data_IF_745601222421
#
_entry.id   IF_745601222421
#
_cell.length_a   1.000
_cell.length_b   1.000
_cell.length_c   1.000
_cell.angle_alpha   90.00
_cell.angle_beta   90.00
_cell.angle_gamma   90.00
#
_symmetry.space_group_name_H-M   'P 1'
#
loop_
_entity.id
_entity.type
_entity.pdbx_description
1 polymer ?
#
# COMPACT_ATOMS: atom_id res chain seq x y z
N UNK A 1 -7.25 -14.78 96.47
CA UNK A 1 -5.80 -13.96 96.10
C UNK A 1 -4.91 -14.46 94.46
N UNK A 2 -5.25 -14.33 93.74
CA UNK A 2 -4.40 -13.81 92.21
C UNK A 2 -4.93 -15.47 91.52
N UNK A 3 -4.30 -15.47 90.06
CA UNK A 3 -4.96 -14.80 88.72
C UNK A 3 -4.89 -15.76 87.84
N UNK A 4 -5.29 -15.70 86.57
CA UNK A 4 -5.33 -16.18 85.22
C UNK A 4 -5.03 -17.35 84.66
N UNK A 5 -4.60 -17.76 83.21
CA UNK A 5 -5.54 -17.20 82.40
C UNK A 5 -5.89 -18.18 81.37
N UNK A 6 -6.97 -17.70 80.23
CA UNK A 6 -7.64 -18.66 79.20
C UNK A 6 -7.41 -18.16 78.39
N UNK A 7 -7.22 -19.55 77.47
CA UNK A 7 -6.82 -19.90 76.04
C UNK A 7 -7.71 -19.18 75.04
N UNK A 8 -6.98 -18.33 74.54
CA UNK A 8 -7.93 -18.02 72.97
C UNK A 8 -7.76 -18.72 71.97
N UNK A 9 -8.74 -18.65 70.90
CA UNK A 9 -8.81 -19.58 69.89
C UNK A 9 -8.87 -18.57 69.02
N UNK A 10 -7.91 -19.01 68.06
CA UNK A 10 -7.51 -18.19 66.90
C UNK A 10 -8.59 -19.25 65.79
N UNK A 11 -9.54 -18.25 65.31
CA UNK A 11 -10.16 -17.94 64.23
C UNK A 11 -9.59 -17.80 62.85
N UNK A 12 -9.35 -19.05 61.97
CA UNK A 12 -8.82 -18.90 60.40
C UNK A 12 -10.07 -18.13 59.58
N UNK A 13 -9.92 -16.95 59.10
CA UNK A 13 -10.89 -17.05 57.85
C UNK A 13 -10.53 -17.14 56.97
N UNK A 14 -10.74 -18.16 56.20
CA UNK A 14 -10.30 -18.07 54.75
C UNK A 14 -11.39 -17.52 53.50
N UNK A 15 -10.29 -16.72 53.26
CA UNK A 15 -10.88 -16.02 51.97
C UNK A 15 -10.86 -16.68 50.48
N UNK A 16 -11.43 -17.31 50.10
CA UNK A 16 -11.71 -17.90 48.63
C UNK A 16 -11.91 -16.75 47.27
N UNK A 17 -10.76 -16.93 46.57
CA UNK A 17 -10.49 -15.85 45.85
C UNK A 17 -11.13 -16.59 44.58
N UNK A 18 -12.04 -16.35 44.06
CA UNK A 18 -12.99 -16.66 42.99
C UNK A 18 -12.31 -16.17 41.89
N UNK A 19 -11.59 -16.31 41.01
CA UNK A 19 -10.81 -15.89 39.87
C UNK A 19 -12.16 -16.09 38.21
N UNK A 20 -12.58 -15.10 38.09
CA UNK A 20 -13.59 -14.81 36.96
C UNK A 20 -12.91 -14.59 35.93
N UNK A 21 -12.66 -15.93 35.18
CA UNK A 21 -11.75 -15.67 33.74
C UNK A 21 -13.42 -15.13 32.76
N UNK A 22 -13.22 -13.49 32.35
CA UNK A 22 -13.93 -13.23 31.28
C UNK A 22 -13.42 -13.43 29.97
N UNK A 23 -14.15 -14.52 29.59
CA UNK A 23 -13.94 -14.90 28.44
C UNK A 23 -14.71 -13.18 27.16
N UNK A 24 -13.47 -12.42 26.44
CA UNK A 24 -14.08 -11.64 25.93
C UNK A 24 -14.08 -12.37 24.54
N UNK A 25 -15.29 -12.79 24.13
CA UNK A 25 -15.90 -12.80 23.05
C UNK A 25 -15.54 -11.64 22.25
N UNK A 26 -14.64 -12.27 20.97
CA UNK A 26 -14.36 -10.65 19.74
C UNK A 26 -16.04 -10.83 19.05
N UNK A 27 -16.84 -9.58 19.58
CA UNK A 27 -17.27 -8.85 18.78
C UNK A 27 -17.16 -9.11 17.26
N UNK A 28 -18.21 -9.55 16.35
CA UNK A 28 -17.46 -8.36 14.99
C UNK A 28 -17.43 -7.47 15.22
N UNK A 29 -16.30 -6.89 14.05
CA UNK A 29 -16.09 -5.73 13.71
C UNK A 29 -17.18 -5.48 12.97
N UNK A 30 -18.36 -4.33 13.56
CA UNK A 30 -19.24 -4.38 12.29
C UNK A 30 -19.11 -3.18 11.56
N UNK A 31 -19.01 -3.71 10.33
CA UNK A 31 -18.92 -2.26 9.46
C UNK A 31 -19.93 -1.27 9.69
N UNK A 32 -19.37 -0.01 9.29
CA UNK A 32 -20.06 1.17 9.88
C UNK A 32 -21.19 1.66 8.88
N UNK A 33 -22.11 1.60 9.73
CA UNK A 33 -24.03 1.98 9.51
C UNK A 33 -23.96 2.44 8.23
N UNK A 34 -24.22 2.12 6.81
CA UNK A 34 -24.74 2.65 5.82
C UNK A 34 -26.12 2.97 5.19
N UNK A 35 -26.83 4.31 5.29
CA UNK A 35 -27.47 4.65 5.59
C UNK A 35 -28.31 4.79 4.61
N UNK A 36 -29.62 3.96 4.71
CA UNK A 36 -30.13 3.57 3.06
C UNK A 36 -29.92 2.30 2.29
N UNK A 37 -28.39 1.55 2.94
CA UNK A 37 -28.11 0.48 1.98
C UNK A 37 -27.33 -0.32 3.46
N UNK A 38 -28.23 -1.33 3.67
CA UNK A 38 -27.95 -2.31 4.95
C UNK A 38 -27.41 -3.40 4.55
N UNK A 39 -27.06 -3.47 2.84
CA UNK A 39 -26.13 -4.47 1.94
C UNK A 39 -24.93 -4.02 1.76
N UNK A 40 -24.74 -2.82 2.30
CA UNK A 40 -23.39 -1.78 2.06
C UNK A 40 -22.53 -2.92 2.33
N UNK A 41 -21.04 -2.82 1.44
CA UNK A 41 -20.19 -3.69 2.09
C UNK A 41 -19.41 -2.06 3.13
N UNK A 42 -19.55 -1.36 3.16
CA UNK A 42 -19.30 -0.42 4.91
C UNK A 42 -17.48 -0.45 5.05
N UNK A 43 -17.29 0.19 5.83
CA UNK A 43 -15.99 0.45 6.41
C UNK A 43 -15.58 -0.28 7.50
N UNK A 44 -15.00 -1.66 7.30
CA UNK A 44 -14.80 -2.89 8.65
C UNK A 44 -14.43 -2.42 9.56
N UNK A 45 -13.68 -1.54 9.70
CA UNK A 45 -12.53 -1.03 11.10
C UNK A 45 -12.22 0.19 10.28
N UNK A 46 -11.43 1.33 11.37
CA UNK A 46 -10.54 2.19 11.05
C UNK A 46 -9.38 1.68 11.47
N UNK A 47 -8.15 1.39 11.17
CA UNK A 47 -6.63 1.26 11.31
C UNK A 47 -5.75 2.66 11.42
N UNK A 48 -5.66 3.06 13.09
CA UNK A 48 -4.70 3.83 13.21
C UNK A 48 -3.38 3.97 13.77
N UNK A 49 -2.53 4.49 12.29
CA UNK A 49 -1.19 4.05 12.58
C UNK A 49 0.18 5.43 12.65
N UNK A 50 0.83 4.94 13.34
CA UNK A 50 1.87 6.01 13.96
C UNK A 50 3.08 5.98 12.75
N UNK A 51 3.21 6.80 11.71
CA UNK A 51 4.64 7.12 10.74
C UNK A 51 5.44 7.11 11.44
N UNK A 52 5.86 6.84 12.77
CA UNK A 52 7.23 7.19 13.48
C UNK A 52 7.50 5.55 14.23
N UNK A 53 6.88 4.45 14.31
CA UNK A 53 6.73 3.49 14.49
C UNK A 53 6.94 2.61 13.37
N UNK A 54 6.46 3.30 11.96
CA UNK A 54 6.33 2.61 10.93
C UNK A 54 6.80 3.14 9.49
N UNK A 55 8.30 3.37 9.24
CA UNK A 55 8.26 4.62 8.21
C UNK A 55 8.18 4.16 7.13
N UNK A 56 7.86 3.08 6.88
CA UNK A 56 8.04 2.45 5.67
C UNK A 56 7.02 1.03 5.55
N UNK A 57 6.38 1.01 4.58
CA UNK A 57 5.20 0.05 4.70
C UNK A 57 4.55 -0.24 2.83
N UNK A 58 4.50 -1.59 3.09
CA UNK A 58 3.97 -2.33 1.52
C UNK A 58 5.12 -3.09 0.78
N UNK A 59 4.85 -4.22 0.50
CA UNK A 59 5.76 -5.75 0.06
C UNK A 59 5.77 -5.62 -1.03
N UNK A 60 5.78 -4.30 -1.89
CA UNK A 60 6.45 -4.14 -3.28
C UNK A 60 8.24 -3.05 -2.92
N UNK A 61 7.85 -2.53 -1.51
CA UNK A 61 9.59 -2.31 -1.65
C UNK A 61 9.85 -2.56 -0.31
N UNK A 62 9.19 -3.07 0.45
CA UNK A 62 9.38 -2.93 1.93
C UNK A 62 9.38 -4.56 2.72
N UNK A 63 9.90 -5.05 3.61
CA UNK A 63 9.52 -5.88 4.16
C UNK A 63 7.92 -5.72 5.21
N UNK A 64 7.76 -4.74 5.61
CA UNK A 64 6.34 -4.36 6.37
C UNK A 64 5.67 -3.72 5.28
N UNK A 65 4.28 -4.47 5.62
CA UNK A 65 3.06 -3.63 5.30
C UNK A 65 1.96 -3.41 6.67
N UNK A 66 1.21 -3.18 6.41
CA UNK A 66 -0.14 -3.02 7.52
C UNK A 66 -0.33 -4.22 7.63
N UNK A 67 -0.61 -4.04 9.36
CA UNK A 67 -1.29 -4.95 10.30
C UNK A 67 -2.88 -5.35 9.93
N UNK A 68 -2.76 -5.65 8.78
CA UNK A 68 -4.55 -6.15 7.95
C UNK A 68 -4.69 -7.82 8.49
N UNK A 69 -6.06 -8.23 8.98
CA UNK A 69 -6.26 -9.56 9.24
C UNK A 69 -6.49 -9.93 7.90
N UNK A 70 -6.70 -11.34 7.70
CA UNK A 70 -6.70 -11.95 6.92
C UNK A 70 -8.19 -11.87 5.78
N UNK A 71 -8.70 -11.12 4.59
CA UNK A 71 -9.42 -11.31 4.08
C UNK A 71 -9.74 -9.71 4.01
N UNK A 72 -8.57 -8.96 5.00
CA UNK A 72 -8.85 -7.59 4.45
C UNK A 72 -7.96 -6.47 3.66
N UNK A 73 -8.74 -5.28 2.65
CA UNK A 73 -8.01 -4.94 1.95
C UNK A 73 -8.33 -3.32 2.02
N UNK A 74 -7.05 -2.52 2.06
CA UNK A 74 -6.77 -1.04 1.65
C UNK A 74 -6.92 -0.51 0.58
N UNK A 75 -8.00 -0.21 0.23
CA UNK A 75 -8.25 0.75 -1.35
C UNK A 75 -7.29 2.15 -1.19
N UNK A 76 -6.43 2.55 -2.37
CA UNK A 76 -5.14 3.48 -2.56
C UNK A 76 -5.88 3.62 -3.98
N UNK A 77 -5.75 5.51 -3.82
CA UNK A 77 -5.94 5.99 -5.31
C UNK A 77 -5.11 7.03 -5.56
N UNK A 78 -3.77 6.96 -6.64
CA UNK A 78 -2.81 7.79 -6.65
C UNK A 78 -3.02 8.76 -7.73
N UNK A 79 -2.47 9.82 -7.99
CA UNK A 79 -2.39 11.09 -8.84
C UNK A 79 -3.65 12.25 -9.22
N UNK A 80 -4.60 11.94 -8.17
CA UNK A 80 -5.90 12.47 -8.05
C UNK A 80 -5.21 14.55 -7.54
N UNK A 81 -6.71 14.87 -7.48
CA UNK A 81 -7.89 14.45 -8.11
C UNK A 81 -8.04 14.77 -9.06
N UNK A 82 -8.56 14.48 -10.31
CA UNK A 82 -9.23 15.16 -12.03
C UNK A 82 -10.68 14.66 -11.55
N UNK A 83 -11.64 16.37 -11.53
CA UNK A 83 -12.73 16.03 -11.74
C UNK A 83 -13.86 15.09 -12.09
N UNK A 84 -13.49 15.18 -13.62
CA UNK A 84 -13.86 13.75 -14.12
C UNK A 84 -14.02 12.41 -13.46
N UNK A 85 -13.07 12.34 -13.32
CA UNK A 85 -13.12 10.77 -12.54
C UNK A 85 -12.92 10.23 -11.23
N UNK A 86 -12.28 11.33 -10.56
CA UNK A 86 -12.15 11.14 -8.96
C UNK A 86 -13.72 11.39 -8.38
N UNK A 87 -14.24 12.49 -9.15
CA UNK A 87 -16.34 11.96 -8.71
C UNK A 87 -17.00 11.16 -8.78
N UNK A 88 -16.94 10.37 -10.03
CA UNK A 88 -17.47 8.66 -9.72
C UNK A 88 -16.74 7.87 -9.05
N UNK A 89 -15.49 8.07 -8.86
CA UNK A 89 -14.80 7.32 -7.51
C UNK A 89 -15.61 7.67 -6.63
N UNK A 90 -15.50 8.50 -6.02
CA UNK A 90 -15.96 8.99 -4.75
C UNK A 90 -17.49 8.36 -4.55
N UNK A 91 -18.50 8.91 -5.90
CA UNK A 91 -19.71 8.49 -5.55
C UNK A 91 -19.97 6.79 -5.29
N UNK A 92 -18.92 5.85 -6.29
CA UNK A 92 -19.16 4.61 -5.75
C UNK A 92 -18.85 3.99 -4.54
N UNK A 93 -17.62 4.73 -3.64
CA UNK A 93 -16.94 4.44 -2.85
C UNK A 93 -17.96 4.84 -1.77
N UNK A 94 -19.24 5.94 -2.19
CA UNK A 94 -20.24 6.54 -0.79
C UNK A 94 -21.45 5.78 -1.11
N UNK A 95 -21.53 4.50 -2.38
CA UNK A 95 -23.07 4.19 -2.28
C UNK A 95 -22.34 2.93 -1.70
N UNK A 96 -20.92 2.45 -1.25
CA UNK A 96 -20.66 1.45 -0.13
C UNK A 96 -20.49 2.07 1.35
N UNK A 97 -20.46 2.90 1.11
CA UNK A 97 -20.03 3.72 2.69
C UNK A 97 -18.88 3.01 3.07
N UNK A 98 -17.49 3.38 2.05
CA UNK A 98 -16.36 2.71 2.43
C UNK A 98 -15.15 3.73 2.06
N UNK A 99 -14.41 3.98 2.69
CA UNK A 99 -13.23 5.36 2.72
C UNK A 99 -12.12 4.23 2.29
N UNK A 100 -11.03 5.17 0.85
CA UNK A 100 -9.78 5.00 0.94
C UNK A 100 -8.87 5.84 1.55
N UNK A 101 -7.84 5.66 0.82
CA UNK A 101 -6.52 6.79 0.93
C UNK A 101 -6.34 7.29 -0.46
N UNK A 102 -6.01 8.38 -0.65
CA UNK A 102 -5.72 9.43 -1.71
C UNK A 102 -4.67 9.81 -1.77
N UNK A 103 -3.61 9.76 -2.43
CA UNK A 103 -2.01 10.07 -2.53
C UNK A 103 -1.88 11.01 -3.89
N UNK A 104 -2.32 12.33 -2.98
CA UNK A 104 -2.31 13.96 -4.17
C UNK A 104 -1.24 14.35 -4.65
N UNK A 105 -1.59 14.66 -6.09
CA UNK A 105 -0.11 15.59 -7.04
C UNK A 105 -0.74 16.98 -5.97
N UNK A 106 0.37 17.16 -5.71
CA UNK A 106 -0.04 19.05 -5.29
C UNK A 106 -0.17 19.98 -6.39
N UNK A 107 0.18 19.60 -7.83
CA UNK A 107 -0.43 20.52 -9.16
C UNK A 107 -1.81 20.27 -9.02
N UNK A 108 -2.48 18.78 -9.26
CA UNK A 108 -3.93 18.87 -9.07
C UNK A 108 -4.68 18.85 -8.17
N UNK A 109 -3.94 19.18 -6.38
CA UNK A 109 -4.80 19.74 -5.51
C UNK A 109 -4.53 21.59 -5.86
N UNK A 110 -3.75 22.51 -6.55
CA UNK A 110 -3.84 23.62 -6.83
C UNK A 110 -5.27 23.71 -7.91
N UNK A 111 -4.46 22.91 -8.51
CA UNK A 111 -5.82 23.00 -10.29
C UNK A 111 -7.11 22.35 -10.08
N UNK A 112 -7.47 22.03 -8.81
CA UNK A 112 -8.90 21.02 -9.05
C UNK A 112 -9.10 21.59 -7.26
N UNK A 113 -8.68 22.42 -6.73
CA UNK A 113 -9.20 22.41 -5.19
C UNK A 113 -10.24 22.04 -4.80
N UNK A 114 -11.41 22.60 -4.99
CA UNK A 114 -12.68 22.21 -5.00
C UNK A 114 -13.13 20.36 -4.64
N UNK A 115 -12.64 19.63 -5.84
CA UNK A 115 -12.08 18.10 -5.92
C UNK A 115 -11.59 17.42 -4.93
N UNK A 116 -10.28 17.95 -4.26
CA UNK A 116 -9.64 17.84 -2.81
C UNK A 116 -10.89 17.84 -1.93
N UNK A 117 -11.58 19.26 -1.94
CA UNK A 117 -12.07 19.06 -0.74
C UNK A 117 -13.28 18.05 -0.66
N UNK A 118 -13.88 18.03 -1.91
CA UNK A 118 -14.76 16.93 -1.88
C UNK A 118 -14.21 15.64 -1.53
N UNK A 119 -13.34 15.52 -1.56
CA UNK A 119 -12.28 13.66 -1.00
C UNK A 119 -12.00 14.04 0.40
N UNK A 120 -12.29 14.96 1.25
CA UNK A 120 -11.85 15.56 2.55
C UNK A 120 -13.47 15.58 2.89
N UNK A 121 -14.25 16.11 2.90
CA UNK A 121 -15.27 15.92 2.87
C UNK A 121 -16.58 14.84 3.32
N UNK A 122 -15.77 13.69 2.08
CA UNK A 122 -16.34 12.32 1.83
C UNK A 122 -15.57 11.44 3.37
N UNK A 123 -14.79 12.09 4.02
CA UNK A 123 -14.23 11.31 5.37
C UNK A 123 -13.15 10.39 4.64
N UNK A 124 -12.31 10.38 3.65
CA UNK A 124 -11.27 9.80 3.15
C UNK A 124 -9.83 10.30 3.41
N UNK A 125 -8.94 9.64 3.71
CA UNK A 125 -7.51 10.07 3.72
C UNK A 125 -6.86 10.32 3.11
N UNK A 126 -6.29 11.82 2.87
CA UNK A 126 -5.06 12.35 2.33
C UNK A 126 -4.01 12.23 2.47
N UNK A 127 -3.30 11.34 1.58
CA UNK A 127 -1.88 11.40 1.72
C UNK A 127 -1.38 12.39 0.48
N UNK A 128 -0.24 12.48 0.43
CA UNK A 128 0.69 13.21 -0.97
C UNK A 128 1.59 12.04 -1.82
N UNK A 129 1.90 12.77 -2.79
CA UNK A 129 2.13 12.11 -3.88
C UNK A 129 2.95 13.29 -5.41
N UNK A 130 3.95 13.71 -4.18
CA UNK A 130 5.39 14.89 -5.06
C UNK A 130 3.97 16.02 -5.34
N UNK A 131 4.52 17.23 -5.97
CA UNK A 131 4.64 18.19 -6.50
C UNK A 131 3.83 18.17 -7.86
N UNK A 132 4.59 17.32 -9.22
CA UNK A 132 4.58 17.32 -10.25
C UNK A 132 4.76 16.03 -10.38
N UNK A 133 4.68 14.55 -9.83
CA UNK A 133 5.16 13.13 -10.02
C UNK A 133 6.10 13.11 -11.33
N UNK A 134 7.28 13.34 -10.74
CA UNK A 134 8.40 12.91 -11.47
C UNK A 134 8.60 11.25 -11.39
N UNK A 135 9.02 11.22 -13.07
CA UNK A 135 9.15 9.21 -12.60
C UNK A 135 10.76 9.05 -12.26
N UNK A 136 11.79 10.17 -12.38
CA UNK A 136 12.70 10.04 -11.62
C UNK A 136 13.06 10.43 -10.39
N UNK A 137 12.47 10.52 -9.50
CA UNK A 137 12.43 10.78 -8.30
C UNK A 137 13.79 10.17 -7.47
N UNK A 138 14.09 9.11 -7.84
CA UNK A 138 15.51 8.19 -7.40
C UNK A 138 16.76 8.55 -8.27
N UNK A 139 17.10 9.23 -9.08
CA UNK A 139 17.84 9.21 -10.02
C UNK A 139 17.83 11.25 -9.78
N UNK A 140 17.07 11.88 -9.37
CA UNK A 140 17.42 13.27 -9.76
C UNK A 140 18.06 13.78 -8.65
N UNK A 141 19.37 14.50 -7.83
CA UNK A 141 19.74 15.66 -7.22
C UNK A 141 18.77 15.62 -6.27
N UNK A 142 19.02 15.19 -4.87
CA UNK A 142 18.30 15.47 -3.71
C UNK A 142 17.76 16.50 -3.23
N UNK A 143 18.23 17.50 -3.36
CA UNK A 143 17.65 18.65 -3.12
C UNK A 143 16.07 19.21 -4.42
N UNK A 144 16.46 18.74 -5.58
CA UNK A 144 15.25 18.51 -6.27
C UNK A 144 14.11 17.63 -5.78
N UNK A 145 14.34 16.59 -5.52
CA UNK A 145 13.00 15.26 -4.45
C UNK A 145 12.62 16.21 -3.59
N UNK A 146 13.72 16.88 -2.72
CA UNK A 146 12.81 17.19 -1.49
C UNK A 146 12.30 18.70 -1.76
N UNK A 147 12.47 19.33 -2.64
CA UNK A 147 11.33 20.02 -3.55
C UNK A 147 10.19 19.92 -3.72
N UNK A 148 10.12 18.59 -4.74
CA UNK A 148 9.39 17.48 -4.98
C UNK A 148 8.34 17.34 -3.76
N UNK A 149 8.54 17.13 -2.99
CA UNK A 149 7.58 16.71 -1.77
C UNK A 149 7.27 17.48 -0.96
N UNK A 150 8.17 18.76 -0.52
CA UNK A 150 7.64 19.99 -0.10
C UNK A 150 6.80 20.76 -0.22
N UNK A 151 6.75 20.79 -1.63
CA UNK A 151 5.79 21.28 -2.59
C UNK A 151 4.42 20.78 -2.96
N UNK A 152 4.07 19.49 -2.97
CA UNK A 152 3.19 18.54 -2.74
C UNK A 152 2.88 18.96 -1.77
N UNK A 153 3.42 18.91 -0.43
CA UNK A 153 2.40 19.05 0.35
C UNK A 153 2.09 20.23 0.89
N UNK A 154 2.58 21.35 0.62
CA UNK A 154 2.37 22.69 0.59
C UNK A 154 1.32 22.90 -0.30
N UNK A 155 0.98 22.75 -1.55
CA UNK A 155 0.16 22.70 -2.07
C UNK A 155 -1.18 22.02 -1.80
N UNK A 156 -0.99 20.76 -1.17
CA UNK A 156 -2.13 19.75 -0.89
C UNK A 156 -2.44 20.74 0.55
N UNK A 157 -1.89 21.04 1.29
CA UNK A 157 -2.12 21.88 2.42
C UNK A 157 -2.85 23.06 2.08
N UNK A 158 -2.42 24.05 1.24
CA UNK A 158 -3.10 25.13 0.60
C UNK A 158 -4.52 25.10 0.27
N UNK A 159 -4.56 23.83 -0.60
CA UNK A 159 -5.87 23.55 -1.29
C UNK A 159 -7.47 23.33 -0.27
N UNK A 160 -6.68 22.60 0.92
CA UNK A 160 -7.74 22.23 2.15
C UNK A 160 -8.40 23.27 3.56
N UNK A 161 -6.50 24.05 3.14
CA UNK A 161 -6.62 25.08 4.04
C UNK A 161 -6.25 24.83 5.83
N UNK A 162 -6.47 23.65 5.85
CA UNK A 162 -5.88 22.88 7.10
C UNK A 162 -4.55 21.80 6.78
N UNK A 163 -3.60 21.95 7.73
CA UNK A 163 -2.61 20.81 7.47
C UNK A 163 -2.82 20.18 8.08
N UNK A 164 -4.30 19.77 9.14
CA UNK A 164 -4.67 18.88 10.06
C UNK A 164 -5.37 17.50 9.02
N UNK A 165 -5.71 18.29 8.27
CA UNK A 165 -6.36 17.39 6.37
C UNK A 165 -5.53 16.34 6.02
N UNK A 166 -4.54 16.79 6.09
CA UNK A 166 -3.17 15.54 5.75
C UNK A 166 -2.78 15.04 6.24
N UNK A 167 -2.93 13.38 5.75
CA UNK A 167 -1.88 12.78 6.63
C UNK A 167 -0.55 12.65 6.37
N UNK A 168 0.28 12.74 7.13
CA UNK A 168 1.96 12.60 7.35
C UNK A 168 2.23 10.96 6.35
N UNK A 169 1.30 10.74 5.29
CA UNK A 169 1.96 9.90 4.48
C UNK A 169 2.06 10.09 2.71
N UNK A 170 3.18 9.53 2.48
CA UNK A 170 3.72 9.94 1.19
C UNK A 170 4.16 8.90 0.18
N UNK A 171 3.57 8.62 -0.50
CA UNK A 171 3.87 7.44 -2.05
C UNK A 171 4.47 7.70 -2.63
N UNK A 172 5.56 7.65 -3.21
CA UNK A 172 6.71 8.55 -4.09
C UNK A 172 5.92 7.91 -6.20
N UNK A 173 6.07 8.78 -6.84
CA UNK A 173 6.08 8.52 -8.25
C UNK A 173 6.48 6.84 -8.71
N UNK A 174 5.66 5.89 -9.02
CA UNK A 174 6.23 4.90 -9.47
C UNK A 174 6.89 3.89 -8.90
N UNK A 175 6.51 4.33 -7.24
CA UNK A 175 7.59 3.69 -6.51
C UNK A 175 9.40 3.76 -6.62
N UNK A 176 9.43 4.90 -7.16
CA UNK A 176 11.06 5.07 -7.31
C UNK A 176 11.42 6.58 -6.55
N UNK A 177 11.46 5.76 -5.11
CA UNK A 177 12.64 6.27 -4.65
C UNK A 177 13.92 6.27 -4.08
N UNK A 178 14.73 6.93 -3.16
CA UNK A 178 16.14 6.41 -2.99
C UNK A 178 16.20 6.61 -1.42
N UNK A 179 17.29 6.35 -0.39
CA UNK A 179 17.67 6.10 0.58
C UNK A 179 17.77 7.60 1.34
N UNK A 180 18.40 8.66 0.49
CA UNK A 180 18.21 9.81 0.78
C UNK A 180 16.97 10.49 0.90
N UNK A 181 15.62 10.09 -0.29
CA UNK A 181 14.46 10.14 -0.09
C UNK A 181 13.37 9.75 0.88
N UNK A 182 13.83 8.84 1.67
CA UNK A 182 13.31 7.88 2.87
C UNK A 182 13.85 7.98 3.91
N UNK A 183 15.28 8.82 3.86
CA UNK A 183 15.89 9.28 4.87
C UNK A 183 15.25 10.19 5.47
N UNK A 184 14.84 11.50 4.86
CA UNK A 184 14.45 12.70 4.42
C UNK A 184 12.74 12.54 5.06
N UNK A 185 12.27 11.70 4.53
CA UNK A 185 10.75 11.38 5.00
C UNK A 185 10.58 11.20 6.25
N UNK A 186 11.45 10.31 6.77
CA UNK A 186 11.77 9.69 7.99
C UNK A 186 12.46 10.68 9.24
N UNK A 187 12.89 11.38 8.53
CA UNK A 187 13.35 12.93 9.47
C UNK A 187 12.18 14.17 9.62
N UNK A 188 10.92 13.85 8.70
CA UNK A 188 9.87 14.53 9.00
C UNK A 188 8.70 14.28 9.97
N UNK A 189 8.97 12.58 10.14
CA UNK A 189 7.77 11.92 10.97
C UNK A 189 6.99 11.51 9.42
N UNK A 190 7.16 11.51 8.56
CA UNK A 190 6.63 10.92 7.28
C UNK A 190 6.67 9.66 7.02
N UNK A 191 6.04 8.47 6.54
CA UNK A 191 5.49 7.48 6.65
C UNK A 191 5.68 7.16 5.05
N UNK A 192 6.75 6.15 4.18
CA UNK A 192 6.70 6.67 2.98
C UNK A 192 5.63 4.87 2.83
N UNK A 193 4.74 5.27 1.73
CA UNK A 193 3.56 4.63 1.06
C UNK A 193 4.07 3.87 0.10
N UNK A 194 4.51 1.99 0.22
CA UNK A 194 4.58 1.88 -1.47
C UNK A 194 2.93 1.02 -1.36
N UNK A 195 2.64 -0.07 -1.98
CA UNK A 195 1.37 -1.03 -2.11
C UNK A 195 2.00 -2.25 -1.85
N UNK A 196 0.75 -3.17 -2.03
CA UNK A 196 1.34 -5.06 -1.94
C UNK A 196 0.74 -5.45 -3.19
N UNK A 197 -0.05 -4.75 -3.84
CA UNK A 197 -0.02 -4.50 -5.31
C UNK A 197 -0.67 -4.05 -6.10
N UNK A 198 -0.79 -3.64 -7.18
CA UNK A 198 -0.94 -2.87 -8.07
C UNK A 198 -2.29 -3.77 -8.75
N UNK A 199 -3.72 -2.91 -9.39
CA UNK A 199 -4.03 -3.18 -10.90
C UNK A 199 -3.89 -3.05 -12.05
N UNK A 200 -2.27 -2.86 -11.63
CA UNK A 200 -2.15 -1.98 -13.47
C UNK A 200 -3.23 -1.43 -14.28
N UNK A 201 -3.62 -0.85 -13.97
CA UNK A 201 -4.29 0.48 -14.60
C UNK A 201 -4.15 1.74 -15.57
N UNK A 202 -2.86 2.04 -14.70
CA UNK A 202 -2.57 2.95 -15.55
C UNK A 202 -1.83 2.50 -16.99
N UNK A 203 -2.04 1.04 -16.79
CA UNK A 203 -1.86 0.39 -18.46
C UNK A 203 -2.64 0.17 -19.52
N UNK A 204 -2.90 0.32 -20.47
CA UNK A 204 -3.73 0.19 -21.76
C UNK A 204 -4.52 -0.84 -21.70
N UNK A 205 -5.28 -1.07 -20.81
CA UNK A 205 -6.17 -2.59 -20.44
C UNK A 205 -7.70 -1.92 -20.32
N UNK A 206 -8.02 -3.04 -20.15
CA UNK A 206 -9.97 -2.71 -20.19
C UNK A 206 -9.87 -2.75 -18.45
N UNK A 207 -11.08 -2.02 -18.28
CA UNK A 207 -11.56 -2.24 -16.80
C UNK A 207 -11.79 -3.65 -16.34
N UNK A 208 -12.81 -4.20 -17.22
CA UNK A 208 -12.35 -5.77 -16.71
C UNK A 208 -11.22 -6.77 -16.50
N UNK A 209 -10.31 -6.00 -17.21
CA UNK A 209 -8.61 -6.66 -17.41
C UNK A 209 -8.26 -6.13 -15.72
N UNK A 210 -8.54 -4.60 -15.48
CA UNK A 210 -8.30 -4.34 -14.26
C UNK A 210 -8.90 -4.67 -13.01
N UNK A 211 -9.98 -5.15 -13.06
CA UNK A 211 -10.92 -6.05 -12.13
C UNK A 211 -10.04 -7.40 -11.81
N UNK A 212 -9.85 -7.63 -12.64
CA UNK A 212 -9.20 -9.59 -12.67
C UNK A 212 -8.13 -9.53 -11.72
N UNK A 213 -7.03 -8.20 -12.54
CA UNK A 213 -5.70 -8.10 -11.90
C UNK A 213 -5.59 -7.98 -10.33
N UNK A 214 -6.54 -7.01 -10.27
CA UNK A 214 -6.92 -6.50 -8.62
C UNK A 214 -7.26 -7.64 -7.52
N UNK A 215 -8.05 -8.25 -8.19
CA UNK A 215 -8.64 -9.62 -7.86
C UNK A 215 -7.85 -10.55 -7.14
N UNK A 216 -7.67 -11.28 -8.24
CA UNK A 216 -6.35 -12.22 -8.25
C UNK A 216 -5.40 -12.23 -7.92
N UNK A 217 -4.55 -10.89 -7.95
CA UNK A 217 -3.71 -10.62 -6.57
C UNK A 217 -3.87 -10.47 -5.65
N UNK A 218 -4.96 -9.93 -5.03
CA UNK A 218 -5.44 -9.51 -3.78
C UNK A 218 -5.97 -11.34 -3.11
N UNK A 219 -6.36 -12.08 -3.68
CA UNK A 219 -6.96 -13.53 -3.62
C UNK A 219 -5.76 -14.06 -3.39
N UNK A 220 -4.18 -14.13 -4.16
CA UNK A 220 -3.05 -14.62 -3.93
C UNK A 220 -2.32 -13.73 -2.98
N UNK A 221 -2.87 -12.75 -2.19
CA UNK A 221 -2.30 -12.49 -0.99
C UNK A 221 -2.75 -12.77 0.53
N UNK A 222 -3.89 -12.96 0.38
CA UNK A 222 -4.97 -12.69 0.98
C UNK A 222 -5.68 -11.63 1.98
N UNK A 223 -4.83 -10.39 2.11
CA UNK A 223 -4.41 -9.23 2.13
C UNK A 223 -3.90 -8.13 1.64
N UNK A 224 -4.21 -6.90 1.78
CA UNK A 224 -2.88 -5.85 1.65
C UNK A 224 -3.88 -4.47 1.10
N UNK A 225 -2.54 -3.57 0.68
CA UNK A 225 -2.52 -2.44 -0.27
C UNK A 225 -3.15 -2.52 -1.58
N UNK A 226 -4.05 -2.45 -2.00
CA UNK A 226 -4.34 -2.04 -3.16
C UNK A 226 -4.23 -0.70 -4.10
N UNK A 227 -3.32 -0.50 -4.96
CA UNK A 227 -2.68 0.64 -5.54
C UNK A 227 -3.92 0.19 -7.10
N UNK A 228 -4.15 1.97 -7.38
CA UNK A 228 -5.32 2.32 -8.45
C UNK A 228 -5.14 4.11 -8.72
N UNK A 229 -5.70 4.45 -9.23
CA UNK A 229 -5.60 5.14 -10.01
C UNK A 229 -6.71 6.29 -10.61
N UNK A 230 -7.43 7.29 -9.67
CA UNK A 230 -8.86 7.47 -9.29
C UNK A 230 -8.51 8.40 -11.26
N UNK A 231 -7.31 8.77 -11.67
CA UNK A 231 -7.58 9.75 -12.70
C UNK A 231 -8.17 9.33 -14.04
N UNK A 232 -8.27 7.57 -14.09
CA UNK A 232 -8.07 6.76 -14.98
C UNK A 232 -9.74 6.22 -15.25
N UNK A 233 -10.28 6.38 -16.21
CA UNK A 233 -11.31 5.92 -16.88
C UNK A 233 -11.65 3.93 -16.99
N UNK A 234 -10.48 3.76 -16.74
CA UNK A 234 -10.66 2.06 -16.70
C UNK A 234 -10.54 1.77 -15.00
N UNK A 235 -9.66 2.94 -14.07
CA UNK A 235 -10.57 2.28 -12.76
C UNK A 235 -11.96 2.71 -12.13
N UNK A 236 -12.58 3.98 -12.81
CA UNK A 236 -13.45 4.18 -13.08
C UNK A 236 -14.62 2.92 -13.52
N UNK A 237 -14.51 2.35 -14.43
CA UNK A 237 -15.13 1.02 -15.08
C UNK A 237 -14.70 -0.11 -14.09
N UNK A 238 -13.40 -0.05 -13.68
CA UNK A 238 -13.65 -1.74 -12.69
C UNK A 238 -14.17 -1.52 -11.30
N UNK A 239 -14.21 -0.15 -10.66
CA UNK A 239 -14.46 -0.54 -9.26
C UNK A 239 -15.59 -0.74 -9.07
N UNK A 240 -16.81 -0.67 -9.50
CA UNK A 240 -18.25 -1.71 -8.98
C UNK A 240 -17.78 -3.14 -9.12
N UNK A 241 -16.93 -3.48 -9.84
CA UNK A 241 -16.85 -4.49 -9.79
C UNK A 241 -15.65 -5.49 -8.89
N UNK A 242 -14.82 -4.71 -8.84
CA UNK A 242 -13.91 -4.75 -7.55
C UNK A 242 -14.94 -5.04 -5.92
N UNK A 243 -15.70 -3.72 -5.86
CA UNK A 243 -16.30 -3.76 -4.77
C UNK A 243 -17.54 -4.76 -4.59
N UNK A 244 -18.04 -5.41 -5.65
CA UNK A 244 -19.44 -6.03 -5.79
C UNK A 244 -18.37 -7.51 -5.13
N UNK A 245 -17.27 -7.94 -6.22
CA UNK A 245 -16.51 -8.85 -5.62
C UNK A 245 -15.32 -9.34 -4.21
N UNK A 246 -14.97 -8.13 -3.73
CA UNK A 246 -14.77 -7.88 -2.47
C UNK A 246 -15.94 -8.35 -1.77
N UNK A 247 -16.92 -7.66 -1.63
CA UNK A 247 -18.23 -7.99 -1.05
C UNK A 247 -19.10 -9.78 -1.04
N UNK A 248 -18.88 -10.34 -2.39
CA UNK A 248 -19.13 -11.57 -2.26
C UNK A 248 -18.17 -12.75 -1.95
N UNK A 249 -17.01 -12.35 -1.61
CA UNK A 249 -16.09 -12.80 -1.32
C UNK A 249 -15.46 -12.85 0.09
N UNK A 250 -16.39 -11.94 1.43
CA UNK A 250 -15.83 -11.77 2.21
C UNK A 250 -14.81 -11.32 2.47
N UNK A 251 -14.53 -9.98 1.83
CA UNK A 251 -13.65 -9.48 1.58
C UNK A 251 -14.14 -7.96 2.30
N UNK A 252 -13.22 -7.43 3.60
CA UNK A 252 -13.35 -6.33 4.67
C UNK A 252 -12.69 -5.17 4.04
N UNK A 253 -12.89 -4.09 3.79
CA UNK A 253 -12.46 -2.61 3.88
C UNK A 253 -11.83 -1.98 4.97
N UNK A 254 -10.64 -1.54 5.16
CA UNK A 254 -9.77 -0.97 6.15
C UNK A 254 -9.66 0.22 5.62
N UNK A 255 -9.98 1.22 6.70
CA UNK A 255 -9.86 2.86 6.61
C UNK A 255 -8.37 2.70 6.79
N UNK A 256 -7.45 3.40 6.84
CA UNK A 256 -6.34 3.85 7.64
C UNK A 256 -6.20 5.59 7.98
N UNK A 257 -5.62 5.96 9.03
CA UNK A 257 -5.88 7.43 9.63
C UNK A 257 -4.56 7.18 10.04
N UNK A 258 -3.84 8.25 10.29
CA UNK A 258 -3.00 8.69 11.28
C UNK A 258 -3.24 8.99 12.63
N UNK A 259 -2.31 8.37 13.60
CA UNK A 259 -2.10 9.23 15.09
C UNK A 259 -2.81 10.64 14.61
N UNK A 260 -3.95 11.28 16.15
CA UNK A 260 -3.91 12.35 15.92
C UNK A 260 -4.40 12.86 17.66
N UNK A 261 -4.52 13.83 18.02
CA UNK A 261 -5.01 13.98 19.72
C UNK A 261 -6.26 13.72 19.80
N UNK A 262 -6.68 12.90 21.04
CA UNK A 262 -7.96 12.07 20.91
C UNK A 262 -7.92 10.67 20.04
N UNK A 263 -6.91 10.63 19.37
CA UNK A 263 -6.97 9.13 18.15
C UNK A 263 -5.84 8.67 18.50
N UNK A 264 -5.64 7.47 19.51
CA UNK A 264 -4.48 7.20 19.93
C UNK A 264 -4.29 5.35 18.88
N UNK A 265 -2.60 5.45 18.54
CA UNK A 265 -2.76 4.23 17.62
C UNK A 265 -3.21 2.76 17.94
N UNK A 266 -4.00 2.03 16.72
CA UNK A 266 -4.27 0.86 17.06
C UNK A 266 -3.46 -0.58 17.77
N UNK A 267 -3.61 -0.62 18.82
CA UNK A 267 -2.00 -1.74 19.38
C UNK A 267 -1.96 -3.07 18.08
N UNK A 268 -0.92 -2.75 18.53
CA UNK A 268 -0.49 -4.22 16.76
C UNK A 268 0.70 -4.62 17.84
N UNK A 269 0.92 -5.73 16.98
CA UNK A 269 2.27 -6.68 17.37
C UNK A 269 3.28 -6.56 16.21
N UNK A 270 4.73 -6.28 16.71
CA UNK A 270 5.74 -6.40 15.41
C UNK A 270 5.08 -6.95 14.19
N UNK A 271 5.13 -8.47 14.62
CA UNK A 271 4.58 -9.58 13.68
C UNK A 271 3.37 -9.25 12.83
N UNK A 272 3.01 -8.67 13.38
CA UNK A 272 1.39 -8.24 12.37
C UNK A 272 1.37 -7.78 11.38
N UNK A 273 2.81 -6.64 11.29
CA UNK A 273 3.05 -5.73 9.89
C UNK A 273 4.23 -6.63 8.56
N UNK A 274 3.79 -7.85 8.93
CA UNK A 274 4.34 -8.51 7.50
C UNK A 274 2.80 -9.24 6.84
N UNK A 275 3.03 -9.49 5.68
CA UNK A 275 2.09 -9.88 4.74
C UNK A 275 1.72 -11.00 5.11
N UNK A 276 3.12 -11.80 5.45
CA UNK A 276 2.45 -13.55 6.11
C UNK A 276 3.00 -13.16 7.49
N UNK A 277 2.04 -13.18 8.06
CA UNK A 277 2.13 -13.27 10.16
C UNK A 277 2.94 -14.65 10.25
N UNK A 278 4.24 -14.77 11.14
CA UNK A 278 3.76 -15.89 11.61
C UNK A 278 3.21 -15.66 13.64
N UNK A 279 2.74 -15.98 14.20
CA UNK A 279 2.07 -16.26 15.50
C UNK A 279 3.60 -16.55 16.25
N UNK A 280 3.85 -15.74 16.75
CA UNK A 280 4.96 -16.30 18.03
C UNK A 280 4.05 -17.67 18.85
N UNK A 281 2.94 -17.52 19.14
CA UNK A 281 2.73 -18.77 20.51
C UNK A 281 2.48 -19.70 19.36
N UNK A 282 2.53 -19.68 17.62
CA UNK A 282 2.23 -20.81 17.13
C UNK A 282 3.37 -21.55 16.94
N UNK A 283 4.50 -21.00 16.88
CA UNK A 283 6.09 -20.77 16.93
C UNK A 283 6.57 -22.15 17.74
N UNK A 284 5.96 -22.82 18.75
CA UNK A 284 6.46 -23.54 19.85
C UNK A 284 5.55 -24.90 19.89
N UNK A 285 4.85 -25.68 18.59
CA UNK A 285 5.56 -27.27 19.03
C UNK A 285 7.19 -27.43 18.38
N UNK A 286 7.58 -27.93 19.17
CA UNK A 286 9.33 -28.29 19.40
C UNK A 286 8.67 -30.08 18.23
N UNK A 287 9.21 -30.04 16.79
CA UNK A 287 9.40 -31.39 16.05
C UNK A 287 9.52 -32.32 17.01
N UNK A 288 8.29 -33.06 17.52
CA UNK A 288 8.90 -34.41 18.14
C UNK A 288 9.61 -35.04 17.42
N UNK A 289 10.67 -35.46 17.50
CA UNK A 289 11.65 -36.95 17.53
C UNK A 289 11.10 -37.38 15.99
N UNK A 290 11.63 -37.25 14.98
CA UNK A 290 11.80 -37.97 13.96
C UNK A 290 12.98 -39.44 14.96
N UNK A 291 12.41 -40.35 15.09
CA UNK A 291 13.70 -41.81 15.23
C UNK A 291 14.73 -41.54 14.53
N UNK A 292 15.92 -41.63 15.08
CA UNK A 292 16.99 -42.01 13.54
C UNK A 292 17.10 -43.53 13.35
N UNK A 293 16.76 -44.02 12.36
CA UNK A 293 16.75 -45.55 12.19
C UNK A 293 18.09 -45.59 10.86
N UNK A 294 18.86 -45.01 11.05
CA UNK A 294 19.53 -44.83 9.65
C UNK A 294 20.62 -44.68 10.65
N UNK A 295 21.36 -45.92 11.40
CA UNK A 295 22.35 -46.13 12.09
C UNK A 295 22.65 -47.50 11.94
N UNK A 296 22.61 -48.38 11.47
CA UNK A 296 22.77 -49.87 11.63
C UNK A 296 22.99 -50.58 10.77
N UNK A 297 23.03 -50.28 9.70
CA UNK A 297 23.63 -50.75 8.04
C UNK A 297 24.93 -50.45 7.46
N UNK A 298 25.84 -49.47 8.29
CA UNK A 298 26.87 -49.32 7.33
C UNK A 298 27.94 -50.45 7.72
N UNK A 299 28.48 -51.55 8.12
CA UNK A 299 29.21 -52.55 8.51
C UNK A 299 29.23 -53.83 7.70
N UNK A 300 29.68 -53.61 6.55
CA UNK A 300 29.78 -55.13 6.19
C UNK A 300 30.56 -54.77 4.70
N UNK A 301 31.67 -54.76 4.28
CA UNK A 301 32.59 -54.44 3.33
C UNK A 301 33.06 -56.13 3.39
N UNK A 302 33.31 -56.36 1.82
CA UNK A 302 34.32 -57.20 1.59
C UNK A 302 35.02 -56.80 0.33
N UNK A 303 36.41 -56.85 0.48
CA UNK A 303 37.62 -56.38 -0.80
C UNK A 303 37.12 -57.27 -1.93
N UNK A 304 37.69 -57.05 -3.01
CA UNK A 304 38.98 -57.89 -3.66
C UNK A 304 39.53 -56.52 -4.64
N UNK A 305 40.86 -56.43 -4.63
CA UNK A 305 41.92 -57.13 -5.34
C UNK A 305 42.31 -56.40 -6.74
N UNK A 306 43.45 -55.72 -6.90
CA UNK A 306 44.66 -55.17 -7.77
C UNK A 306 44.76 -55.45 -9.37
N UNK A 307 45.37 -54.55 -9.64
CA UNK A 307 45.95 -54.37 -11.51
C UNK A 307 45.13 -53.81 -12.30
N UNK A 308 45.44 -52.97 -12.96
CA UNK A 308 47.17 -53.05 -14.04
C UNK A 308 47.04 -51.41 -14.77
N UNK A 309 48.15 -50.94 -14.81
CA UNK A 309 48.22 -49.85 -15.12
C UNK A 309 48.90 -49.88 -16.67
N UNK A 310 48.21 -49.04 -17.24
CA UNK A 310 48.81 -48.58 -18.69
C UNK A 310 49.19 -47.17 -19.09
N UNK A 311 50.05 -46.43 -19.87
CA UNK A 311 50.50 -45.43 -19.44
C UNK A 311 50.34 -44.84 -20.65
N UNK A 312 49.94 -43.74 -21.30
CA UNK A 312 50.04 -42.45 -21.88
C UNK A 312 50.01 -42.82 -23.74
N UNK A 313 49.36 -41.84 -24.39
CA UNK A 313 50.58 -41.48 -25.53
C UNK A 313 49.10 -39.82 -25.23
N UNK A 314 50.21 -39.30 -26.59
CA UNK A 314 50.11 -37.42 -26.93
C UNK A 314 50.04 -37.41 -27.92
N UNK A 315 50.03 -35.89 -28.34
CA UNK A 315 49.90 -35.12 -29.62
C UNK A 315 48.41 -35.99 -30.78
N UNK A 316 48.09 -35.13 -31.56
CA UNK A 316 49.01 -33.36 -32.42
C UNK A 316 47.66 -32.34 -32.75
N UNK A 317 48.27 -31.28 -32.78
CA UNK A 317 47.13 -29.96 -33.35
C UNK A 317 47.68 -29.97 -35.04
N UNK A 318 46.53 -29.64 -35.50
CA UNK A 318 46.62 -28.98 -36.66
C UNK A 318 45.98 -27.74 -36.47
N UNK A 319 46.59 -26.86 -37.48
CA UNK A 319 46.82 -25.02 -37.29
C UNK A 319 45.96 -24.99 -38.47
N UNK A 320 45.24 -23.53 -38.62
CA UNK A 320 45.09 -22.44 -39.10
C UNK A 320 44.51 -22.63 -41.05
N UNK A 321 44.44 -21.22 -41.74
CA UNK A 321 44.82 -19.87 -41.23
C UNK A 321 43.45 -18.97 -40.99
N UNK A 322 44.30 -17.68 -40.72
CA UNK A 322 43.45 -16.64 -40.48
C UNK A 322 43.85 -15.90 -42.14
N UNK A 323 42.59 -15.00 -42.08
CA UNK A 323 42.72 -13.67 -42.83
C UNK A 323 43.01 -12.05 -41.96
N UNK A 324 43.75 -11.16 -42.20
CA UNK A 324 44.11 -10.06 -41.77
C UNK A 324 43.81 -8.84 -42.20
N UNK A 325 43.65 -8.14 -42.02
CA UNK A 325 43.61 -6.30 -42.34
C UNK A 325 42.55 -6.00 -43.71
N UNK A 326 41.83 -4.50 -42.69
CA UNK A 326 41.99 -3.52 -43.26
C UNK A 326 41.90 -2.75 -42.05
N UNK A 327 43.07 -1.21 -41.58
CA UNK A 327 42.88 -0.44 -40.65
C UNK A 327 41.82 0.90 -41.33
N UNK A 328 41.41 1.52 -40.35
CA UNK A 328 41.00 2.39 -40.65
C UNK A 328 40.32 3.09 -39.19
N UNK A 329 41.06 4.35 -39.04
CA UNK A 329 40.56 5.46 -37.65
C UNK A 329 39.51 6.48 -38.04
N UNK A 330 38.44 6.56 -37.12
CA UNK A 330 38.24 8.15 -36.58
C UNK A 330 37.34 8.33 -35.93
N UNK A 331 37.49 8.82 -34.36
CA UNK A 331 36.69 9.52 -33.96
C UNK A 331 35.54 10.53 -34.77
N UNK A 332 34.35 10.62 -33.60
CA UNK A 332 33.56 11.31 -33.53
C UNK A 332 32.27 11.06 -32.44
N UNK A 333 31.93 10.63 -31.43
CA UNK A 333 30.61 10.32 -30.72
C UNK A 333 30.03 12.28 -30.91
N UNK A 334 29.23 12.19 -31.41
CA UNK A 334 27.91 13.24 -31.69
C UNK A 334 26.90 12.90 -31.51
N UNK A 335 26.18 12.88 -30.26
CA UNK A 335 25.11 13.37 -29.46
C UNK A 335 23.89 13.91 -30.84
N UNK A 336 23.17 12.91 -31.01
CA UNK A 336 21.56 13.62 -31.14
C UNK A 336 20.28 12.66 -30.70
N UNK A 337 19.94 13.18 -29.08
CA UNK A 337 18.47 12.61 -29.05
C UNK A 337 17.13 14.06 -29.74
N UNK A 338 16.45 13.05 -30.22
CA UNK A 338 15.20 14.18 -30.78
C UNK A 338 14.59 14.36 -29.43
N UNK A 339 14.30 15.83 -29.71
CA UNK A 339 13.34 16.36 -28.67
C UNK A 339 11.57 15.89 -28.40
N UNK A 340 10.80 15.89 -27.20
CA UNK A 340 10.08 15.86 -27.05
C UNK A 340 8.60 16.66 -27.92
N UNK A 341 7.66 15.91 -28.25
CA UNK A 341 6.56 16.67 -29.25
C UNK A 341 5.94 17.37 -28.33
N UNK A 342 5.86 18.80 -28.13
CA UNK A 342 5.07 19.70 -27.87
C UNK A 342 3.25 19.07 -28.27
N UNK A 343 2.34 18.77 -27.64
CA UNK A 343 1.05 18.56 -27.86
C UNK A 343 0.70 20.30 -27.80
N UNK A 344 0.34 21.16 -29.01
CA UNK A 344 -0.91 22.30 -28.75
C UNK A 344 -2.18 21.87 -28.31
N UNK A 345 -2.82 22.03 -27.57
CA UNK A 345 -3.83 22.43 -27.35
C UNK A 345 -4.70 23.23 -28.23
N UNK A 346 -5.35 23.03 -29.38
CA UNK A 346 -6.56 23.97 -29.86
C UNK A 346 -7.38 24.68 -29.27
N UNK A 347 -7.48 25.72 -29.16
CA UNK A 347 -8.45 26.64 -28.81
C UNK A 347 -9.74 27.10 -29.36
N UNK A 348 -11.10 26.60 -28.48
CA UNK A 348 -11.92 26.56 -29.14
C UNK A 348 -13.10 27.57 -28.10
N UNK A 349 -13.32 28.55 -28.88
CA UNK A 349 -14.27 29.68 -28.35
C UNK A 349 -15.27 29.24 -28.40
N UNK A 350 -16.63 29.49 -27.30
CA UNK A 350 -17.78 28.70 -27.77
C UNK A 350 -18.75 29.76 -28.39
N UNK A 351 -19.70 29.94 -29.02
CA UNK A 351 -20.47 30.72 -30.17
C UNK A 351 -21.19 31.40 -29.21
N UNK A 352 -20.96 32.61 -29.69
CA UNK A 352 -22.35 33.26 -28.71
C UNK A 352 -24.02 32.87 -29.88
N UNK A 353 -24.42 32.62 -28.64
CA UNK A 353 -25.98 32.14 -29.36
C UNK A 353 -26.98 33.63 -28.67
N UNK A 354 -27.70 34.46 -29.19
CA UNK A 354 -28.55 35.72 -29.13
C UNK A 354 -30.07 34.84 -28.00
N UNK A 355 -30.37 35.12 -27.05
CA UNK A 355 -31.79 35.09 -26.29
C UNK A 355 -31.91 36.49 -26.21
N UNK A 356 -32.92 36.57 -26.97
CA UNK A 356 -33.91 38.22 -27.71
C UNK A 356 -34.72 38.08 -25.78
N UNK A 357 -35.25 39.35 -25.61
CA UNK A 357 -35.65 40.08 -24.64
C UNK A 357 -37.31 39.55 -24.96
N UNK A 358 -38.29 39.55 -24.50
CA UNK A 358 -39.33 39.96 -24.68
C UNK A 358 -39.69 40.82 -23.35
N UNK A 359 -40.02 42.44 -23.61
CA UNK A 359 -40.89 42.94 -22.73
C UNK A 359 -42.09 42.90 -22.73
N UNK A 360 -42.96 42.61 -21.53
CA UNK A 360 -44.24 42.08 -21.43
C UNK A 360 -44.86 43.27 -20.18
N UNK A 361 -45.28 44.08 -20.87
CA UNK A 361 -45.86 45.28 -19.81
C UNK A 361 -47.07 44.54 -19.50
N UNK A 362 -47.90 44.69 -18.84
CA UNK A 362 -49.14 44.89 -17.68
C UNK A 362 -49.46 45.60 -17.20
N UNK A 363 -50.42 46.70 -17.76
CA UNK A 363 -50.94 47.79 -16.93
C UNK A 363 -52.35 48.10 -17.56
N UNK A 364 -53.43 47.60 -17.21
CA UNK A 364 -54.87 47.86 -18.03
C UNK A 364 -55.98 47.30 -17.14
#
# INVERSE_FOLDING_TARGET
MRDLPARRRGLACGTALTALLALASALPANAAECPGNPTALGTSRTLVVDPTEHPRIGTMQYPETLPLADHEVVLTFDDGPLPKHTKPVLDMLAAECVKATFFIIGRMARDYPAALREVQQAGHTIGTHTQNHPLGMNRMPFDQAKTEIDDGIASTVAALGDATQVAPFVRIPGLRTSAAIEDYLASKHLMAWSADFPADDWHKISAAQVARIALSRLEAKGRGILLLHDIQARTEGALPVILKELKARGYRIVHVVPVAPGRPKTPTAPWQWRLHPSDPTIAHKPESARPILEAALAAKKPRPRSMLAVRSRQQHAVSAPALRMLHGNDATTRLLYPAPLAFKFADHRPHRSRVAKLHAKTGG
#
